data_IF_382069862297
#
_entry.id   IF_382069862297
#
_cell.length_a   1.000
_cell.length_b   1.000
_cell.length_c   1.000
_cell.angle_alpha   90.00
_cell.angle_beta   90.00
_cell.angle_gamma   90.00
#
_symmetry.space_group_name_H-M   'P 1'
#
loop_
_entity.id
_entity.type
_entity.pdbx_description
1 polymer ?
#
# COMPACT_ATOMS: atom_id res chain seq x y z
N UNK A 1 49.76 29.31 -1.94
CA UNK A 1 49.72 27.56 -1.39
C UNK A 1 49.28 26.49 -2.02
N UNK A 2 49.86 26.15 -2.98
CA UNK A 2 49.38 25.40 -4.21
C UNK A 2 49.25 23.63 -3.62
N UNK A 3 48.30 23.25 -3.18
CA UNK A 3 48.43 21.34 -2.75
C UNK A 3 47.85 20.65 -4.45
N UNK A 4 48.38 19.95 -4.96
CA UNK A 4 48.81 19.37 -5.65
C UNK A 4 48.25 17.81 -5.30
N UNK A 5 47.07 17.12 -5.64
CA UNK A 5 46.62 15.68 -5.58
C UNK A 5 46.85 15.11 -6.83
N UNK A 6 47.44 14.02 -6.32
CA UNK A 6 48.22 12.74 -7.13
C UNK A 6 47.25 11.77 -7.42
N UNK A 7 46.43 11.62 -9.08
CA UNK A 7 45.53 10.91 -9.32
C UNK A 7 46.24 9.27 -9.36
N UNK A 8 46.40 8.23 -8.83
CA UNK A 8 46.62 7.01 -8.47
C UNK A 8 45.73 5.74 -9.46
N UNK A 9 46.51 5.84 -10.79
CA UNK A 9 45.13 4.83 -11.38
C UNK A 9 45.50 3.18 -11.20
N UNK A 10 44.64 2.21 -10.51
CA UNK A 10 45.24 1.10 -10.59
C UNK A 10 44.24 -0.01 -12.34
N UNK A 11 44.92 -0.23 -12.77
CA UNK A 11 44.79 -1.33 -14.07
C UNK A 11 45.02 -2.60 -13.25
N UNK A 12 43.14 -3.11 -13.50
CA UNK A 12 43.35 -4.51 -12.95
C UNK A 12 43.12 -5.16 -14.12
N UNK A 13 44.31 -6.22 -14.38
CA UNK A 13 44.46 -7.13 -15.63
C UNK A 13 43.53 -8.28 -15.30
N UNK A 14 42.30 -8.55 -16.14
CA UNK A 14 41.49 -9.65 -16.48
C UNK A 14 42.24 -11.01 -17.10
N UNK A 15 42.75 -12.31 -16.53
CA UNK A 15 42.85 -13.41 -16.85
C UNK A 15 41.81 -13.77 -17.50
N UNK A 16 41.86 -14.37 -19.04
CA UNK A 16 40.96 -15.66 -19.61
C UNK A 16 41.15 -16.76 -18.82
N UNK A 17 40.21 -17.37 -18.65
CA UNK A 17 40.53 -18.73 -18.59
C UNK A 17 40.01 -19.43 -19.74
N UNK A 18 39.76 -19.50 -20.87
CA UNK A 18 39.48 -20.20 -21.55
C UNK A 18 39.07 -21.91 -21.80
N UNK A 19 38.25 -22.16 -21.58
CA UNK A 19 37.91 -24.01 -21.67
C UNK A 19 37.83 -24.36 -23.42
N UNK A 20 38.60 -25.65 -22.79
CA UNK A 20 38.31 -26.37 -24.59
C UNK A 20 37.44 -26.96 -24.24
N UNK A 21 36.41 -27.32 -25.00
CA UNK A 21 35.10 -28.39 -25.34
C UNK A 21 36.23 -29.25 -25.77
N UNK A 22 36.35 -30.72 -25.58
CA UNK A 22 36.58 -31.85 -26.70
C UNK A 22 35.46 -32.52 -27.00
N UNK A 23 35.32 -32.34 -28.79
CA UNK A 23 34.32 -33.39 -29.44
C UNK A 23 35.00 -34.72 -29.27
N UNK A 24 33.89 -35.75 -29.05
CA UNK A 24 34.20 -37.31 -28.95
C UNK A 24 33.02 -37.66 -30.06
N UNK A 25 33.47 -37.99 -31.15
CA UNK A 25 32.30 -38.69 -31.95
C UNK A 25 32.28 -40.26 -31.49
N UNK A 26 31.53 -40.71 -31.91
CA UNK A 26 31.29 -41.88 -32.34
C UNK A 26 29.65 -42.46 -32.37
N UNK A 27 29.37 -43.05 -33.75
CA UNK A 27 28.94 -44.22 -34.00
C UNK A 27 27.33 -44.32 -33.02
N UNK A 28 26.20 -44.99 -34.39
CA UNK A 28 25.17 -45.26 -34.35
C UNK A 28 25.03 -46.74 -33.62
N UNK A 29 24.17 -47.54 -33.55
CA UNK A 29 23.31 -48.29 -33.97
C UNK A 29 22.05 -48.61 -33.84
N UNK A 30 21.52 -48.96 -34.71
CA UNK A 30 20.04 -49.57 -35.01
C UNK A 30 18.99 -49.71 -33.63
N UNK A 31 17.60 -49.35 -34.18
CA UNK A 31 16.28 -49.77 -34.02
C UNK A 31 15.74 -50.60 -32.71
N UNK A 32 15.07 -50.44 -32.01
CA UNK A 32 14.08 -50.66 -31.23
C UNK A 32 12.80 -49.86 -30.98
N UNK A 33 11.95 -50.88 -31.53
CA UNK A 33 10.01 -50.03 -30.89
C UNK A 33 9.77 -49.15 -30.12
N UNK A 34 8.82 -48.18 -30.01
CA UNK A 34 8.31 -47.25 -29.67
C UNK A 34 7.44 -48.55 -28.11
N UNK A 35 7.31 -48.05 -26.84
CA UNK A 35 5.96 -47.59 -26.34
C UNK A 35 5.56 -46.28 -26.59
N UNK A 36 4.50 -45.80 -26.50
CA UNK A 36 3.52 -44.71 -26.59
C UNK A 36 3.89 -44.29 -25.19
N UNK A 37 4.51 -43.48 -24.78
CA UNK A 37 4.19 -42.82 -23.64
C UNK A 37 3.90 -41.11 -23.82
N UNK A 38 2.77 -41.17 -23.82
CA UNK A 38 1.54 -39.75 -23.71
C UNK A 38 2.02 -39.16 -22.20
N UNK A 39 3.23 -38.69 -22.29
CA UNK A 39 4.13 -37.14 -21.30
C UNK A 39 2.55 -36.26 -21.14
N UNK A 40 1.96 -36.73 -20.16
CA UNK A 40 0.81 -35.24 -19.85
C UNK A 40 2.02 -34.34 -19.58
N UNK A 41 1.86 -33.18 -20.40
CA UNK A 41 1.84 -31.89 -20.49
C UNK A 41 1.13 -31.69 -18.97
N UNK A 42 1.62 -31.85 -17.92
CA UNK A 42 1.17 -30.71 -16.69
C UNK A 42 0.91 -29.57 -16.96
N UNK A 43 0.18 -28.81 -17.63
CA UNK A 43 -0.47 -27.91 -18.42
C UNK A 43 -1.29 -26.92 -16.39
N UNK A 44 -0.57 -26.74 -15.44
CA UNK A 44 -0.27 -26.35 -14.17
C UNK A 44 0.53 -24.72 -14.48
N UNK A 45 0.03 -23.88 -15.05
CA UNK A 45 -0.80 -22.50 -14.88
C UNK A 45 -2.15 -22.82 -14.19
N UNK A 46 -1.77 -23.19 -12.69
CA UNK A 46 -3.40 -23.13 -11.73
C UNK A 46 -3.13 -21.29 -11.89
N UNK A 47 -4.34 -20.91 -12.35
CA UNK A 47 -3.89 -19.17 -11.96
C UNK A 47 -4.44 -18.74 -10.69
N UNK A 48 -3.78 -17.83 -10.02
CA UNK A 48 -3.31 -17.35 -8.20
C UNK A 48 -4.90 -17.47 -7.90
N UNK A 49 -5.65 -17.85 -6.81
CA UNK A 49 -6.35 -17.67 -6.12
C UNK A 49 -6.80 -16.33 -5.48
N UNK A 50 -7.74 -15.84 -4.73
CA UNK A 50 -7.71 -14.06 -4.39
C UNK A 50 -6.30 -14.43 -3.10
N UNK A 51 -7.03 -15.15 -2.30
CA UNK A 51 -5.83 -15.62 -1.17
C UNK A 51 -4.24 -15.66 -1.68
N UNK A 52 -4.16 -15.99 -2.39
CA UNK A 52 -2.70 -16.16 -3.07
C UNK A 52 -2.03 -15.13 -3.33
N UNK A 53 -2.79 -13.98 -3.93
CA UNK A 53 -2.34 -12.89 -4.57
C UNK A 53 -2.40 -11.66 -3.47
N UNK A 54 -3.22 -11.52 -2.25
CA UNK A 54 -3.20 -10.77 -0.89
C UNK A 54 -2.11 -11.42 -0.59
N UNK A 55 -1.70 -12.65 0.12
CA UNK A 55 -0.79 -12.84 0.96
C UNK A 55 0.54 -12.32 0.30
N UNK A 56 0.75 -12.61 -1.62
CA UNK A 56 1.85 -12.66 -1.81
C UNK A 56 2.20 -11.30 -1.93
N UNK A 57 1.14 -10.26 -1.75
CA UNK A 57 0.85 -8.83 -1.59
C UNK A 57 1.24 -8.60 -0.28
N UNK A 58 1.10 -9.17 0.64
CA UNK A 58 1.53 -8.81 2.26
C UNK A 58 2.85 -9.21 2.24
N UNK A 59 3.58 -10.16 1.86
CA UNK A 59 4.79 -10.61 2.18
C UNK A 59 5.63 -9.04 1.12
N UNK A 60 5.49 -8.79 0.08
CA UNK A 60 6.42 -7.81 -0.57
C UNK A 60 6.01 -6.40 0.41
N UNK A 61 4.61 -6.17 0.94
CA UNK A 61 4.40 -4.86 2.36
C UNK A 61 5.42 -4.87 3.20
N UNK A 62 5.64 -6.28 3.72
CA UNK A 62 6.20 -6.68 5.15
C UNK A 62 7.61 -7.04 5.06
N UNK A 63 8.11 -6.89 3.96
CA UNK A 63 9.35 -7.41 3.15
C UNK A 63 9.53 -9.13 3.98
N UNK A 64 10.41 -9.24 4.23
CA UNK A 64 10.93 -10.80 4.72
C UNK A 64 9.89 -11.41 5.68
N UNK A 65 9.87 -10.69 6.82
CA UNK A 65 8.51 -10.51 7.58
C UNK A 65 7.00 -11.09 7.38
N UNK A 66 6.28 -10.57 6.16
CA UNK A 66 5.39 -10.59 5.47
C UNK A 66 4.17 -9.73 6.88
N UNK A 67 3.67 -10.83 6.92
CA UNK A 67 2.00 -10.26 7.77
C UNK A 67 2.67 -9.88 9.36
N UNK A 68 2.80 -10.77 10.06
CA UNK A 68 3.93 -10.80 11.32
C UNK A 68 4.66 -9.71 11.89
N UNK A 69 5.16 -9.33 10.48
CA UNK A 69 6.62 -8.04 10.85
C UNK A 69 5.61 -6.80 10.57
N UNK A 70 4.44 -6.56 9.86
CA UNK A 70 3.91 -5.57 9.72
C UNK A 70 2.88 -5.82 11.15
N UNK A 71 2.45 -6.58 11.61
CA UNK A 71 1.06 -6.38 12.37
C UNK A 71 2.31 -6.11 13.72
N UNK A 72 3.47 -6.61 13.78
CA UNK A 72 4.56 -6.38 14.91
C UNK A 72 4.74 -4.96 14.79
N UNK A 73 5.85 -4.67 14.24
CA UNK A 73 5.83 -3.12 13.46
C UNK A 73 5.22 -2.07 13.19
N UNK A 74 3.64 -2.06 12.63
CA UNK A 74 2.68 -1.28 13.11
C UNK A 74 1.57 -1.15 13.73
N UNK A 75 1.83 -1.55 15.23
CA UNK A 75 1.12 -1.37 16.07
C UNK A 75 0.88 0.07 16.33
N UNK A 76 1.95 0.97 16.10
CA UNK A 76 1.70 2.68 16.01
C UNK A 76 2.41 3.19 14.78
N UNK A 77 1.86 3.73 14.52
CA UNK A 77 2.11 4.96 13.47
C UNK A 77 2.18 6.38 13.62
N UNK A 78 3.15 7.08 13.27
CA UNK A 78 3.44 8.50 13.19
C UNK A 78 3.76 9.01 11.97
N UNK A 79 2.94 9.49 11.21
CA UNK A 79 2.90 10.26 9.83
C UNK A 79 2.82 11.70 9.53
N UNK A 80 3.64 12.25 8.62
CA UNK A 80 3.89 13.89 9.09
C UNK A 80 4.53 14.17 7.51
N UNK A 81 3.09 15.20 7.17
CA UNK A 81 3.31 15.48 5.64
C UNK A 81 1.94 16.91 5.14
N UNK A 82 2.19 17.10 4.05
CA UNK A 82 1.07 17.89 3.45
C UNK A 82 0.14 17.18 2.58
N UNK A 83 -1.01 17.71 3.10
CA UNK A 83 -2.42 17.55 2.20
C UNK A 83 -2.75 18.97 1.64
N UNK A 84 -3.33 18.44 0.44
CA UNK A 84 -3.85 19.35 -0.64
C UNK A 84 -5.39 19.16 -0.73
N UNK A 85 -6.45 19.74 -0.41
CA UNK A 85 -7.62 19.75 -0.35
C UNK A 85 -8.26 20.48 -1.31
N UNK A 86 -9.22 19.84 -2.15
CA UNK A 86 -10.16 21.03 -3.16
C UNK A 86 -11.79 20.94 -2.43
N UNK A 87 -11.53 22.13 -2.18
CA UNK A 87 -12.90 22.70 -1.81
C UNK A 87 -14.35 22.91 -2.50
N UNK A 88 -15.72 23.03 -2.25
CA UNK A 88 -16.52 22.86 -3.01
C UNK A 88 -16.18 23.74 -4.33
N UNK A 89 -15.71 25.07 -3.94
CA UNK A 89 -15.49 26.61 -4.90
C UNK A 89 -14.74 26.14 -5.71
N UNK A 90 -13.65 24.74 -6.01
CA UNK A 90 -12.91 24.02 -6.83
C UNK A 90 -11.39 25.00 -6.45
N UNK A 91 -11.33 25.32 -5.18
CA UNK A 91 -9.70 25.93 -4.89
C UNK A 91 -9.45 24.89 -3.82
N UNK A 92 -8.00 24.66 -4.08
CA UNK A 92 -6.85 24.27 -3.55
C UNK A 92 -6.54 24.50 -2.66
N UNK A 93 -6.80 24.29 -1.16
CA UNK A 93 -5.82 24.36 -0.07
C UNK A 93 -5.01 23.61 0.71
N UNK A 94 -3.70 24.19 0.86
CA UNK A 94 -3.27 23.25 1.71
C UNK A 94 -2.68 23.21 3.02
N UNK A 95 -2.23 22.12 3.81
CA UNK A 95 -2.10 22.70 5.15
C UNK A 95 -0.94 20.95 5.47
N UNK A 96 -0.24 21.41 6.38
CA UNK A 96 0.95 20.68 6.91
C UNK A 96 -0.18 18.81 7.93
N UNK A 97 -0.03 17.96 7.84
CA UNK A 97 -0.43 17.22 8.62
C UNK A 97 0.15 16.49 9.62
N UNK A 98 -0.38 16.14 10.54
CA UNK A 98 0.18 14.69 11.58
C UNK A 98 -0.75 14.09 11.26
N UNK A 99 -0.64 12.24 11.36
CA UNK A 99 -1.48 11.56 11.36
C UNK A 99 -1.16 10.47 12.21
N UNK A 100 -0.84 10.08 13.54
CA UNK A 100 -1.18 9.70 14.54
C UNK A 100 -2.70 8.16 14.34
N UNK A 101 -2.00 6.48 14.73
CA UNK A 101 -2.26 5.60 14.76
C UNK A 101 -2.23 4.67 15.41
N UNK A 102 -3.21 4.00 16.80
CA UNK A 102 -2.78 3.21 17.30
C UNK A 102 -3.97 2.03 16.87
N UNK A 103 -3.08 0.90 16.52
CA UNK A 103 -4.14 -0.14 15.98
C UNK A 103 -4.83 -0.87 17.25
N UNK A 104 -5.53 -1.64 16.48
CA UNK A 104 -6.75 -2.52 17.37
C UNK A 104 -6.58 -3.64 16.63
N UNK A 105 -7.24 -5.13 17.25
CA UNK A 105 -7.39 -6.03 16.28
C UNK A 105 -7.92 -5.89 15.22
N UNK A 106 -8.78 -4.91 14.95
CA UNK A 106 -9.23 -4.65 13.43
C UNK A 106 -9.67 -3.53 13.25
N UNK A 107 -10.00 -2.57 11.90
CA UNK A 107 -10.18 -1.33 11.45
C UNK A 107 -10.82 -0.52 12.63
N UNK A 108 -12.32 -1.26 12.87
CA UNK A 108 -13.25 -0.72 13.34
C UNK A 108 -13.04 -0.53 15.13
N UNK A 109 -11.42 -0.75 15.56
CA UNK A 109 -10.63 -1.19 16.79
C UNK A 109 -10.07 -0.08 16.88
N UNK A 110 -9.38 0.46 16.07
CA UNK A 110 -8.27 1.66 15.44
C UNK A 110 -8.64 2.64 16.51
N UNK A 111 -7.61 3.51 16.53
CA UNK A 111 -7.62 4.72 17.24
C UNK A 111 -6.77 5.82 16.27
N UNK A 112 -7.33 6.54 15.97
CA UNK A 112 -6.77 7.30 14.77
C UNK A 112 -7.32 8.86 14.79
N UNK A 113 -5.37 9.95 15.08
CA UNK A 113 -6.19 10.97 14.99
C UNK A 113 -5.02 11.80 13.89
N UNK A 114 -6.02 12.62 12.99
CA UNK A 114 -5.32 13.44 12.29
C UNK A 114 -5.50 14.91 12.29
N UNK A 115 -4.35 15.55 12.72
CA UNK A 115 -3.94 17.30 12.89
C UNK A 115 -3.54 16.98 11.61
N UNK A 116 -4.24 18.78 11.34
CA UNK A 116 -4.18 19.92 10.19
C UNK A 116 -3.51 20.76 10.51
N UNK A 117 -2.52 21.34 10.31
CA UNK A 117 -1.98 22.78 10.40
C UNK A 117 -2.33 23.73 9.23
N UNK A 118 -3.27 25.07 9.49
CA UNK A 118 -3.68 26.25 9.02
C UNK A 118 -3.25 27.70 9.82
N UNK A 119 -2.92 28.53 8.63
CA UNK A 119 -2.54 29.67 9.23
C UNK A 119 -3.75 30.34 10.46
N UNK A 120 -5.02 29.74 10.35
CA UNK A 120 -5.89 30.36 11.42
C UNK A 120 -6.03 29.51 12.76
N UNK A 121 -5.11 27.99 13.18
CA UNK A 121 -4.76 27.44 13.44
C UNK A 121 -4.93 25.97 13.44
N UNK A 122 -4.64 25.24 14.77
CA UNK A 122 -4.81 23.71 14.54
C UNK A 122 -6.16 22.59 14.84
N UNK A 123 -6.63 22.12 14.10
CA UNK A 123 -8.06 21.34 13.67
C UNK A 123 -7.57 19.90 13.91
N UNK A 124 -8.14 18.98 14.39
CA UNK A 124 -7.89 17.55 14.36
C UNK A 124 -9.29 16.75 14.07
N UNK A 125 -9.32 15.65 13.49
CA UNK A 125 -10.26 14.81 13.50
C UNK A 125 -9.85 13.82 14.23
N UNK A 126 -10.25 13.03 15.11
CA UNK A 126 -9.83 11.77 15.83
C UNK A 126 -11.64 10.54 15.37
N UNK A 127 -10.68 9.31 15.77
CA UNK A 127 -11.46 8.94 15.28
C UNK A 127 -11.05 7.37 16.62
N UNK A 128 -12.01 7.40 17.11
CA UNK A 128 -12.01 6.36 18.49
C UNK A 128 -13.59 5.79 18.89
N UNK A 129 -13.29 4.32 19.53
CA UNK A 129 -14.64 3.35 19.38
C UNK A 129 -15.50 3.73 18.69
N UNK A 130 -15.10 3.65 17.51
CA UNK A 130 -16.57 4.14 16.49
C UNK A 130 -17.01 4.80 16.14
N UNK A 131 -15.89 6.31 16.93
CA UNK A 131 -16.86 8.21 16.82
C UNK A 131 -16.23 8.33 16.14
N UNK A 132 -16.33 9.46 15.45
CA UNK A 132 -15.58 10.74 14.58
C UNK A 132 -15.96 11.99 15.62
N UNK A 133 -14.96 12.43 16.26
CA UNK A 133 -15.25 14.05 16.63
C UNK A 133 -13.95 14.49 16.56
N UNK A 134 -14.26 16.12 16.35
CA UNK A 134 -12.87 16.94 16.06
C UNK A 134 -12.52 17.77 17.28
N UNK A 135 -11.45 18.24 17.17
CA UNK A 135 -10.59 19.13 18.09
C UNK A 135 -10.15 20.64 17.36
N UNK A 136 -10.92 21.96 18.50
CA UNK A 136 -10.01 23.25 17.48
C UNK A 136 -9.47 23.95 18.49
N UNK A 137 -8.40 24.08 18.69
CA UNK A 137 -7.92 25.34 19.76
C UNK A 137 -8.09 24.34 21.21
N UNK A 138 -8.29 23.33 21.27
CA UNK A 138 -8.65 22.18 22.45
C UNK A 138 -9.93 21.75 23.03
N UNK A 139 -10.47 22.72 22.37
CA UNK A 139 -11.97 22.99 21.91
C UNK A 139 -12.75 21.42 21.27
N UNK A 140 -13.30 20.57 21.92
CA UNK A 140 -14.16 18.88 21.30
C UNK A 140 -15.40 19.87 20.20
N UNK A 141 -15.62 19.40 19.18
CA UNK A 141 -16.77 19.83 18.80
C UNK A 141 -17.89 18.25 17.70
N UNK A 142 -18.29 18.24 17.29
CA UNK A 142 -18.80 17.42 16.23
C UNK A 142 -18.81 17.94 14.76
N UNK A 143 -18.47 17.42 14.48
CA UNK A 143 -17.46 17.43 12.74
C UNK A 143 -19.07 17.37 11.79
N UNK A 144 -18.44 18.11 11.13
CA UNK A 144 -19.93 18.00 9.50
C UNK A 144 -19.81 16.69 9.08
N UNK A 145 -21.02 16.31 8.57
CA UNK A 145 -21.36 14.75 8.39
C UNK A 145 -20.14 14.22 7.15
N UNK A 146 -20.01 15.49 5.83
CA UNK A 146 -19.19 15.33 5.40
C UNK A 146 -18.02 14.94 5.52
N UNK A 147 -17.16 15.58 6.49
CA UNK A 147 -16.23 15.67 6.86
C UNK A 147 -15.81 14.04 7.97
N UNK A 148 -17.03 13.96 8.44
CA UNK A 148 -16.76 12.45 9.05
C UNK A 148 -16.73 11.20 8.16
N UNK A 149 -17.47 11.13 7.15
CA UNK A 149 -18.13 10.35 6.60
C UNK A 149 -16.50 10.67 5.72
N UNK A 150 -15.94 11.12 4.99
CA UNK A 150 -14.47 11.40 4.18
C UNK A 150 -13.53 10.83 5.52
N UNK A 151 -13.60 10.90 6.73
CA UNK A 151 -12.74 10.32 7.77
C UNK A 151 -12.99 9.09 7.58
N UNK A 152 -14.17 8.45 7.97
CA UNK A 152 -14.14 6.85 7.94
C UNK A 152 -13.68 6.27 6.85
N UNK A 153 -14.10 6.83 5.71
CA UNK A 153 -13.61 6.49 4.29
C UNK A 153 -12.31 5.89 3.91
N UNK A 154 -11.16 6.96 4.35
CA UNK A 154 -9.95 6.87 5.02
C UNK A 154 -9.53 6.02 5.80
N UNK A 155 -10.20 5.82 6.47
CA UNK A 155 -10.09 4.60 7.69
C UNK A 155 -10.72 3.09 6.81
N UNK A 156 -11.45 2.80 6.58
CA UNK A 156 -11.93 1.84 5.82
C UNK A 156 -11.38 1.08 4.52
N UNK A 157 -11.52 1.98 3.31
CA UNK A 157 -11.08 2.27 2.05
C UNK A 157 -9.68 2.53 2.10
N UNK A 158 -8.71 2.22 3.00
CA UNK A 158 -7.36 2.39 3.11
C UNK A 158 -6.45 0.97 2.52
N UNK A 159 -4.84 1.13 2.49
CA UNK A 159 -4.54 0.22 2.01
C UNK A 159 -4.53 -1.09 3.14
N UNK A 160 -4.82 -0.16 4.76
CA UNK A 160 -5.04 -1.59 5.34
C UNK A 160 -5.91 -2.55 5.54
N UNK A 161 -7.19 -2.25 4.99
CA UNK A 161 -8.44 -2.76 4.34
C UNK A 161 -7.90 -3.84 4.18
N UNK A 162 -6.76 -3.89 2.92
CA UNK A 162 -6.22 -5.37 2.31
C UNK A 162 -5.02 -5.88 3.02
N UNK A 163 -4.25 -5.11 3.63
CA UNK A 163 -3.46 -5.94 4.31
C UNK A 163 -3.40 -6.29 5.86
N UNK A 164 -4.44 -6.38 6.22
CA UNK A 164 -5.37 -6.63 6.97
C UNK A 164 -6.99 -7.59 7.13
N UNK A 165 -7.09 -7.78 5.69
CA UNK A 165 -8.59 -8.38 5.95
C UNK A 165 -8.60 -9.53 6.37
N UNK A 166 -7.50 -10.47 6.98
CA UNK A 166 -8.19 -11.82 8.12
C UNK A 166 -8.40 -10.96 9.32
N UNK A 167 -7.77 -10.02 9.81
CA UNK A 167 -7.73 -9.59 11.01
C UNK A 167 -9.13 -8.71 10.95
N UNK A 168 -9.34 -8.12 10.04
CA UNK A 168 -11.18 -7.53 9.82
C UNK A 168 -12.02 -8.48 9.17
N UNK A 169 -11.89 -9.60 9.28
CA UNK A 169 -12.60 -10.47 8.83
C UNK A 169 -13.50 -10.59 7.73
N UNK A 170 -12.71 -9.51 6.73
CA UNK A 170 -13.00 -9.48 5.25
C UNK A 170 -13.25 -10.94 4.38
N UNK A 171 -14.29 -10.86 3.38
CA UNK A 171 -14.17 -11.69 2.32
C UNK A 171 -13.22 -11.32 1.26
N UNK A 172 -12.28 -11.91 0.22
CA UNK A 172 -11.67 -11.90 -1.16
C UNK A 172 -12.41 -12.07 -2.07
N UNK A 173 -12.58 -11.72 -3.11
CA UNK A 173 -12.96 -12.04 -4.49
C UNK A 173 -11.56 -11.49 -5.76
N UNK A 174 -10.99 -12.58 -6.22
CA UNK A 174 -10.85 -12.18 -7.62
C UNK A 174 -11.58 -12.22 -8.71
N UNK A 175 -11.48 -10.99 -9.34
CA UNK A 175 -12.18 -10.42 -10.54
C UNK A 175 -11.55 -10.83 -11.51
N UNK A 176 -11.63 -10.80 -13.02
CA UNK A 176 -11.08 -10.67 -14.27
C UNK A 176 -9.71 -10.20 -14.48
N UNK A 177 -8.59 -10.15 -14.75
CA UNK A 177 -7.64 -9.62 -14.76
C UNK A 177 -7.89 -8.41 -15.70
N UNK A 178 -7.15 -7.14 -15.69
CA UNK A 178 -7.53 -5.72 -17.12
C UNK A 178 -6.14 -5.46 -16.68
N UNK A 179 -5.63 -4.77 -18.25
CA UNK A 179 -5.27 -4.33 -18.99
C UNK A 179 -5.20 -2.67 -19.02
N UNK A 180 -4.84 -1.78 -18.20
CA UNK A 180 -4.84 -0.18 -18.07
C UNK A 180 -3.61 -0.01 -18.45
N UNK A 181 -3.45 0.99 -19.46
CA UNK A 181 -2.19 1.73 -19.98
C UNK A 181 -0.90 0.92 -19.98
N UNK A 182 -0.71 -0.11 -20.45
CA UNK A 182 0.06 -1.62 -21.01
C UNK A 182 0.37 -1.99 -19.29
N UNK A 183 -0.13 -2.09 -18.62
CA UNK A 183 0.13 -2.13 -17.06
C UNK A 183 -1.19 -3.20 -16.88
N UNK A 184 -1.01 -4.49 -16.68
CA UNK A 184 -1.65 -5.71 -16.13
C UNK A 184 -1.63 -5.96 -14.69
N UNK A 185 -3.18 -5.80 -14.63
CA UNK A 185 -3.57 -6.26 -12.74
C UNK A 185 -4.61 -7.05 -12.10
N UNK A 186 -3.87 -7.68 -11.51
CA UNK A 186 -4.85 -8.48 -10.58
C UNK A 186 -6.11 -7.22 -9.87
N UNK A 187 -7.52 -7.65 -10.13
CA UNK A 187 -8.42 -7.11 -9.46
C UNK A 187 -8.75 -7.57 -8.54
N UNK A 188 -8.84 -7.11 -7.37
CA UNK A 188 -8.78 -7.84 -5.74
C UNK A 188 -10.20 -7.06 -5.21
N UNK A 189 -11.21 -7.82 -5.00
CA UNK A 189 -12.07 -7.23 -3.80
C UNK A 189 -12.15 -7.32 -2.65
N UNK A 190 -12.27 -6.39 -1.61
CA UNK A 190 -12.05 -6.88 -0.25
C UNK A 190 -13.52 -6.38 0.37
N UNK A 191 -14.26 -7.47 0.87
CA UNK A 191 -15.80 -7.04 1.41
C UNK A 191 -15.38 -7.07 2.82
N UNK A 192 -15.47 -6.20 3.63
CA UNK A 192 -15.91 -6.10 4.64
C UNK A 192 -17.06 -6.77 5.37
N UNK A 193 -16.68 -6.96 7.16
CA UNK A 193 -17.96 -7.40 7.85
C UNK A 193 -19.45 -6.55 7.73
N UNK A 194 -19.24 -5.01 7.70
CA UNK A 194 -20.36 -4.46 7.23
C UNK A 194 -20.83 -3.86 5.82
N UNK A 195 -20.52 -4.97 4.96
CA UNK A 195 -20.47 -4.95 3.27
C UNK A 195 -19.76 -3.77 2.28
N UNK A 196 -19.08 -3.26 3.02
CA UNK A 196 -18.30 -2.31 2.62
C UNK A 196 -17.56 -2.65 1.56
N UNK A 197 -17.49 -2.64 0.14
CA UNK A 197 -16.52 -3.54 -0.52
C UNK A 197 -15.38 -2.03 -1.42
N UNK A 198 -13.94 -2.68 -1.21
CA UNK A 198 -13.19 -1.46 -1.84
C UNK A 198 -12.21 -2.82 -3.18
N UNK A 199 -11.85 -1.88 -4.39
CA UNK A 199 -11.80 -2.71 -5.14
C UNK A 199 -9.96 -2.13 -4.97
N UNK A 200 -9.30 -3.41 -5.21
CA UNK A 200 -7.59 -2.80 -5.27
C UNK A 200 -6.92 -3.26 -6.50
N UNK A 201 -6.88 -2.85 -7.50
CA UNK A 201 -5.81 -2.84 -8.39
C UNK A 201 -3.98 -2.96 -8.23
N UNK A 202 -3.31 -4.46 -8.26
CA UNK A 202 -2.59 -4.88 -7.94
C UNK A 202 -1.46 -5.27 -9.22
N UNK A 203 -0.73 -4.75 -9.40
CA UNK A 203 0.61 -5.14 -10.36
C UNK A 203 0.58 -6.68 -10.17
N UNK A 204 1.05 -7.06 -12.05
CA UNK A 204 1.13 -8.21 -11.86
C UNK A 204 2.23 -8.46 -11.37
N UNK A 205 3.25 -7.41 -12.11
CA UNK A 205 4.90 -7.48 -11.92
C UNK A 205 5.21 -7.10 -10.88
N UNK A 206 4.78 -5.98 -10.02
CA UNK A 206 5.70 -5.70 -9.12
C UNK A 206 4.47 -6.15 -7.62
N UNK A 207 3.72 -6.63 -7.38
CA UNK A 207 2.45 -6.82 -6.69
C UNK A 207 2.49 -5.69 -5.81
N UNK A 208 2.20 -4.20 -6.34
CA UNK A 208 1.91 -3.10 -5.30
C UNK A 208 0.78 -2.30 -6.02
N UNK A 209 -0.10 -2.17 -4.85
CA UNK A 209 -1.64 -1.65 -4.93
C UNK A 209 -1.35 -0.49 -6.13
N UNK A 210 -1.82 -0.08 -6.95
CA UNK A 210 -1.51 1.25 -7.88
C UNK A 210 -2.62 1.77 -7.69
N UNK A 211 -4.24 1.58 -7.34
CA UNK A 211 -5.46 1.48 -7.14
C UNK A 211 -6.09 1.15 -6.29
N UNK A 212 -6.83 1.98 -5.37
CA UNK A 212 -8.28 1.39 -5.29
C UNK A 212 -9.60 2.24 -5.56
N UNK A 213 -10.56 1.22 -6.04
CA UNK A 213 -11.67 2.05 -5.86
C UNK A 213 -12.99 1.99 -4.94
N UNK A 214 -13.69 2.68 -4.61
CA UNK A 214 -15.02 2.05 -3.68
C UNK A 214 -16.28 3.46 -4.24
N UNK A 215 -17.12 2.80 -3.74
CA UNK A 215 -18.25 3.84 -3.82
C UNK A 215 -19.05 4.07 -2.42
N UNK A 216 -19.88 5.35 -2.44
CA UNK A 216 -20.32 6.07 -1.24
C UNK A 216 -21.83 6.83 -1.91
N UNK A 217 -22.81 6.59 -1.29
CA UNK A 217 -23.78 7.75 -1.57
C UNK A 217 -23.67 7.94 -3.08
N UNK A 218 -24.12 7.26 -4.21
CA UNK A 218 -23.72 7.68 -5.41
C UNK A 218 -22.32 8.24 -6.13
N UNK A 219 -21.47 8.72 -5.46
CA UNK A 219 -19.85 8.89 -5.38
C UNK A 219 -18.92 7.94 -5.92
N UNK A 220 -18.36 7.77 -6.60
CA UNK A 220 -17.04 6.57 -7.07
C UNK A 220 -15.88 7.63 -6.91
N UNK A 221 -15.36 6.58 -5.77
CA UNK A 221 -14.36 7.06 -5.35
C UNK A 221 -13.11 6.44 -6.23
N UNK A 222 -11.63 6.98 -6.52
CA UNK A 222 -10.78 5.92 -6.48
C UNK A 222 -9.09 6.60 -6.17
N UNK A 223 -8.48 6.20 -5.48
CA UNK A 223 -7.24 6.55 -4.56
C UNK A 223 -6.28 5.88 -5.59
N UNK A 224 -5.34 6.60 -6.36
CA UNK A 224 -3.98 6.14 -6.51
C UNK A 224 -2.86 6.44 -6.04
N UNK A 225 -1.75 5.47 -5.82
CA UNK A 225 -0.59 5.70 -5.24
C UNK A 225 0.56 5.24 -5.88
N UNK A 226 1.16 6.15 -5.24
CA UNK A 226 2.63 6.59 -5.81
C UNK A 226 3.91 6.87 -5.25
N UNK A 227 5.16 6.75 -5.37
CA UNK A 227 6.51 7.53 -5.17
C UNK A 227 6.71 6.42 -3.68
N UNK A 228 6.73 4.54 -4.10
CA UNK A 228 6.63 3.70 -3.33
C UNK A 228 8.45 4.03 -2.71
N UNK A 229 8.28 3.69 -1.61
CA UNK A 229 9.42 3.68 -0.42
C UNK A 229 9.34 2.67 0.35
N UNK A 230 10.44 2.28 0.91
CA UNK A 230 10.48 1.69 2.60
C UNK A 230 10.89 2.37 3.39
N UNK A 231 10.27 2.42 4.28
CA UNK A 231 10.27 2.85 5.96
C UNK A 231 10.18 2.06 6.86
N UNK A 232 11.34 1.53 7.74
CA UNK A 232 11.47 0.50 8.69
C UNK A 232 11.54 -0.66 8.09
N UNK A 233 11.53 -1.25 6.86
CA UNK A 233 11.87 -2.21 5.80
C UNK A 233 10.40 -2.92 5.34
N UNK A 234 9.42 -1.81 5.60
CA UNK A 234 7.91 -1.55 5.04
C UNK A 234 7.84 -0.79 3.72
N UNK A 235 7.17 -1.61 3.02
CA UNK A 235 6.59 -0.66 1.51
C UNK A 235 6.00 0.47 1.93
N UNK A 236 5.91 1.67 1.83
CA UNK A 236 5.02 2.50 1.79
C UNK A 236 5.01 3.27 0.58
N UNK A 237 3.35 3.73 -0.42
CA UNK A 237 3.40 4.77 -1.08
C UNK A 237 3.33 6.21 -0.48
N UNK A 238 4.46 7.30 -0.78
CA UNK A 238 4.33 8.24 -0.19
C UNK A 238 3.82 9.32 -0.79
N UNK A 239 3.50 9.16 -2.01
CA UNK A 239 1.97 10.36 -2.26
C UNK A 239 0.74 9.46 -2.59
N UNK A 240 -0.49 9.76 -2.51
CA UNK A 240 -1.52 9.31 -2.47
C UNK A 240 -2.49 10.19 -3.36
N UNK A 241 -3.25 10.43 -4.50
CA UNK A 241 -4.27 11.13 -5.03
C UNK A 241 -5.99 10.51 -5.14
N UNK A 242 -6.59 11.30 -4.79
CA UNK A 242 -8.04 10.74 -4.69
C UNK A 242 -8.85 11.70 -5.14
N UNK A 243 -9.80 10.75 -6.25
CA UNK A 243 -10.27 11.29 -7.46
C UNK A 243 -12.17 10.78 -6.66
N UNK A 244 -13.23 11.91 -6.46
CA UNK A 244 -14.26 11.91 -6.55
C UNK A 244 -15.36 12.16 -7.55
N UNK A 245 -15.80 10.87 -8.51
CA UNK A 245 -16.31 11.36 -9.90
C UNK A 245 -15.18 11.76 -11.05
N UNK A 246 -14.41 11.15 -10.80
CA UNK A 246 -12.93 11.78 -11.93
C UNK A 246 -12.85 13.12 -11.98
N UNK A 247 -13.13 13.83 -10.88
CA UNK A 247 -11.91 14.81 -10.35
C UNK A 247 -11.50 15.16 -8.98
N UNK A 248 -10.30 15.50 -8.82
CA UNK A 248 -9.32 15.31 -7.97
C UNK A 248 -9.74 16.13 -6.91
N UNK A 249 -9.95 15.35 -5.61
CA UNK A 249 -10.70 16.14 -4.33
C UNK A 249 -9.31 16.18 -3.24
N UNK A 250 -8.40 15.26 -3.20
CA UNK A 250 -7.28 15.19 -2.21
C UNK A 250 -5.69 14.99 -2.76
N UNK A 251 -4.75 15.27 -2.49
CA UNK A 251 -3.81 15.02 -2.58
C UNK A 251 -3.06 14.96 -1.45
N UNK A 252 -2.21 13.65 -0.85
CA UNK A 252 -1.50 13.96 0.63
C UNK A 252 0.37 13.28 -0.01
N UNK A 253 1.06 14.01 0.42
CA UNK A 253 2.22 13.62 0.00
C UNK A 253 3.13 13.35 1.99
N UNK A 254 3.22 12.10 2.23
CA UNK A 254 4.27 11.83 3.04
C UNK A 254 5.75 12.52 3.41
N UNK A 255 6.28 13.24 4.21
CA UNK A 255 7.56 13.40 4.35
C UNK A 255 8.17 12.71 5.13
N UNK A 256 7.83 12.51 6.21
CA UNK A 256 8.02 11.28 7.27
C UNK A 256 6.95 10.59 7.76
N UNK A 257 7.10 9.10 8.20
CA UNK A 257 6.94 8.12 8.41
C UNK A 257 7.53 7.18 9.25
N UNK A 258 7.33 7.04 10.48
CA UNK A 258 7.69 6.08 11.71
C UNK A 258 6.72 4.90 12.29
N UNK A 259 7.12 3.74 12.65
CA UNK A 259 6.02 2.69 13.04
C UNK A 259 6.73 2.39 14.73
N UNK A 260 5.90 1.93 15.12
CA UNK A 260 6.38 1.34 16.62
C UNK A 260 7.06 2.59 17.66
N UNK A 261 6.47 3.76 17.35
CA UNK A 261 6.91 4.49 18.21
C UNK A 261 5.93 4.38 19.28
N UNK A 262 6.30 5.24 20.70
CA UNK A 262 5.37 5.18 21.69
C UNK A 262 4.26 6.26 21.56
N UNK A 263 2.82 6.19 21.41
CA UNK A 263 2.04 7.04 21.02
C UNK A 263 1.28 7.01 22.47
N UNK A 264 1.15 8.37 23.06
CA UNK A 264 -0.05 8.22 24.79
C UNK A 264 -1.43 8.11 24.03
N UNK A 265 -2.28 7.73 24.97
CA UNK A 265 -3.16 7.29 24.48
C UNK A 265 -4.83 8.53 25.09
N UNK A 266 -3.72 9.31 25.95
CA UNK A 266 -4.75 10.33 25.60
C UNK A 266 -4.75 11.36 24.90
N UNK A 267 -4.10 11.11 23.71
CA UNK A 267 -4.38 12.26 22.41
C UNK A 267 -5.26 12.06 21.97
N UNK A 268 -6.05 10.81 21.55
CA UNK A 268 -7.30 10.08 20.96
C UNK A 268 -8.42 10.13 22.27
N UNK A 269 -8.57 10.79 22.97
CA UNK A 269 -10.03 10.65 23.89
C UNK A 269 -10.22 11.95 23.82
N UNK A 270 -12.16 12.31 23.94
CA UNK A 270 -12.41 13.37 24.03
C UNK A 270 -11.68 13.88 25.21
N UNK A 271 -11.42 15.21 25.62
CA UNK A 271 -10.57 15.74 26.72
C UNK A 271 -11.65 16.40 27.55
#
# INVERSE_FOLDING_TARGET
>A
MRFKFLTLFAVLLLAGVSFVFAQKTAEKPKDNKKPDDKTQKADSTKEANAEQVAESLIFIYGSLGGREYLKQIRKTTIERGKISLVNAEGKTEQSNYERLVMRGDSLDKERVRFDQEYPSGRFALIYNNDKVFGVFNDEVFAPREDASKAFYNRIWHGLEALLRYKENGSTLTLAKREKIMGVEFHLLDVTDKQNRKTRFYISTKTLRVMMLEYAQDDVKYRRKFYDYNYAQNTLVPFRTVLWANDKQVEETSIQTISFGQKVEEGVFKES
#
